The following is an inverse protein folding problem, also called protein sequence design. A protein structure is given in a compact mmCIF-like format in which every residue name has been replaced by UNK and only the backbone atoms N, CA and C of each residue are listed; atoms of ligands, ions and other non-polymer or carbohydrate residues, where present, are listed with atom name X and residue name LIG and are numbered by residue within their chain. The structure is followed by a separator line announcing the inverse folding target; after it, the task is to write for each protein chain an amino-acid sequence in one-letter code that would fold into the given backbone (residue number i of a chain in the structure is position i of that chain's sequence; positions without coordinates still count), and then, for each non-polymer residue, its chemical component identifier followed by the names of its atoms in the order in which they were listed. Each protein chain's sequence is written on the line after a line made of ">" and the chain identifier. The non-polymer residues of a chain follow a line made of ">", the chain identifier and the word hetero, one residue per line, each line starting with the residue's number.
data_IF_730475401201
#
_entry.id   IF_730475401201
#
_cell.length_a   1.000
_cell.length_b   1.000
_cell.length_c   1.000
_cell.angle_alpha   90.00
_cell.angle_beta   90.00
_cell.angle_gamma   90.00
#
_symmetry.space_group_name_H-M   'P 1'
#
loop_
_entity.id
_entity.type
_entity.pdbx_description
1 polymer ?
#
# COMPACT_ATOMS: atom_id res chain seq x y z
N UNK A 1 11.39 52.20 53.26
CA UNK A 1 10.96 53.53 52.22
C UNK A 1 11.86 53.59 51.03
N UNK A 2 11.00 54.11 50.13
CA UNK A 2 11.52 53.80 48.56
C UNK A 2 12.12 52.61 47.99
N UNK A 3 11.50 52.14 47.20
CA UNK A 3 11.70 51.18 45.05
C UNK A 3 11.68 52.84 44.77
N UNK A 4 12.19 51.80 43.17
CA UNK A 4 13.19 50.90 42.49
C UNK A 4 13.81 51.06 41.93
N UNK A 5 14.52 50.28 40.39
CA UNK A 5 15.43 50.26 39.52
C UNK A 5 15.16 49.10 38.34
N UNK A 6 14.39 49.24 37.38
CA UNK A 6 14.06 48.62 36.81
C UNK A 6 15.31 48.94 35.32
N UNK A 7 16.09 47.55 34.97
CA UNK A 7 16.38 47.75 33.27
C UNK A 7 16.79 46.28 32.88
N UNK A 8 15.56 46.23 32.22
CA UNK A 8 15.73 45.24 30.28
C UNK A 8 16.37 43.85 30.23
N UNK A 9 15.49 43.36 30.08
CA UNK A 9 16.02 41.85 29.39
C UNK A 9 16.28 42.50 27.76
N UNK A 10 17.47 42.01 27.33
CA UNK A 10 18.02 42.14 25.92
C UNK A 10 16.76 41.63 25.17
N UNK A 11 16.36 41.66 23.78
CA UNK A 11 16.19 40.54 22.83
C UNK A 11 17.31 39.96 22.50
N UNK A 12 16.88 38.13 22.11
CA UNK A 12 17.97 37.37 21.44
C UNK A 12 18.32 38.17 20.08
N UNK A 13 19.52 37.70 19.90
CA UNK A 13 20.13 38.38 18.67
C UNK A 13 19.33 37.45 17.34
N UNK A 14 19.16 38.06 16.43
CA UNK A 14 18.49 37.63 15.26
C UNK A 14 19.13 36.81 14.54
N UNK A 15 21.07 35.86 14.62
CA UNK A 15 21.54 35.25 13.89
C UNK A 15 21.04 33.98 14.39
N UNK A 16 20.34 33.46 16.01
CA UNK A 16 20.09 32.49 16.37
C UNK A 16 18.92 32.13 15.92
N UNK A 17 18.22 32.70 15.44
CA UNK A 17 16.79 32.46 14.77
C UNK A 17 17.05 31.62 13.21
N UNK A 18 17.75 32.04 12.49
CA UNK A 18 18.65 31.51 11.36
C UNK A 18 19.21 30.47 11.79
N UNK A 19 19.81 30.13 12.58
CA UNK A 19 20.69 28.75 12.70
C UNK A 19 19.58 27.64 12.80
N UNK A 20 18.33 27.89 13.75
CA UNK A 20 17.67 27.07 14.01
C UNK A 20 16.88 27.06 12.67
N UNK A 21 15.89 27.59 12.21
CA UNK A 21 15.16 27.51 11.15
C UNK A 21 16.35 26.77 9.63
N UNK A 22 17.62 27.18 9.55
CA UNK A 22 18.43 26.41 8.99
C UNK A 22 18.53 24.65 9.20
N UNK A 23 18.45 24.24 10.58
CA UNK A 23 18.88 23.57 10.73
C UNK A 23 17.46 22.78 11.07
N UNK A 24 16.38 22.94 11.04
CA UNK A 24 14.89 22.47 10.80
C UNK A 24 14.74 22.41 9.34
N UNK A 25 15.23 22.96 8.66
CA UNK A 25 15.01 22.75 6.82
C UNK A 25 15.76 21.99 6.77
N UNK A 26 17.56 21.50 7.34
CA UNK A 26 18.43 20.64 6.94
C UNK A 26 17.77 19.30 7.08
N UNK A 27 16.92 19.46 8.47
CA UNK A 27 16.76 18.28 9.22
C UNK A 27 15.12 17.70 8.54
N UNK A 28 14.24 18.51 7.71
CA UNK A 28 13.20 17.89 6.95
C UNK A 28 13.96 17.75 5.58
N UNK A 29 14.94 18.42 4.89
CA UNK A 29 15.05 17.90 3.74
C UNK A 29 16.06 16.53 3.70
N UNK A 30 16.63 16.41 4.65
CA UNK A 30 16.74 14.98 4.70
C UNK A 30 16.07 14.01 5.02
N UNK A 31 14.36 14.44 5.94
CA UNK A 31 13.40 13.35 6.41
C UNK A 31 13.08 13.19 5.23
N UNK A 32 12.43 14.22 3.74
CA UNK A 32 12.03 14.04 2.96
C UNK A 32 13.29 13.56 1.69
N UNK A 33 14.35 13.36 1.87
CA UNK A 33 15.06 12.52 1.00
C UNK A 33 15.37 11.27 1.20
N UNK A 34 15.22 10.95 2.73
CA UNK A 34 15.05 9.81 3.14
C UNK A 34 14.03 8.86 2.82
N UNK A 35 12.83 9.64 3.16
CA UNK A 35 11.50 9.28 2.64
C UNK A 35 11.13 8.33 0.80
N UNK A 36 11.70 10.02 0.48
CA UNK A 36 11.66 9.81 -1.11
C UNK A 36 12.99 8.75 -2.12
N UNK A 37 14.13 8.34 -0.99
CA UNK A 37 14.64 7.57 -0.83
C UNK A 37 14.33 6.25 -1.16
N UNK A 38 13.55 5.68 0.31
CA UNK A 38 12.99 5.00 0.84
C UNK A 38 11.59 4.23 0.02
N UNK A 39 10.65 5.22 -0.72
CA UNK A 39 9.48 5.25 -1.74
C UNK A 39 10.20 4.85 -2.52
N UNK A 40 11.53 5.62 -3.14
CA UNK A 40 12.17 4.86 -4.30
C UNK A 40 12.68 3.55 -4.16
N UNK A 41 12.97 2.95 -3.24
CA UNK A 41 13.97 1.65 -2.79
C UNK A 41 12.82 1.04 -3.09
N UNK A 42 10.93 1.61 -2.92
CA UNK A 42 9.96 0.25 -2.13
C UNK A 42 9.13 0.49 -3.93
N UNK A 43 9.75 1.53 -4.47
CA UNK A 43 9.08 0.90 -5.86
C UNK A 43 9.93 -0.07 -6.85
N UNK A 44 9.33 -0.67 -8.08
CA UNK A 44 9.59 -2.10 -8.90
C UNK A 44 10.34 -0.81 -9.65
N UNK A 45 10.08 0.38 -10.19
CA UNK A 45 11.24 1.12 -10.97
C UNK A 45 12.17 1.43 -10.66
N UNK A 46 12.10 1.68 -9.26
CA UNK A 46 13.38 2.22 -8.59
C UNK A 46 14.64 1.06 -8.08
N UNK A 47 13.78 0.02 -7.98
CA UNK A 47 14.79 -1.34 -7.64
C UNK A 47 15.26 -1.75 -8.53
N UNK A 48 13.86 -1.79 -10.25
CA UNK A 48 15.00 -2.37 -11.11
C UNK A 48 16.13 -1.33 -11.20
N UNK A 49 16.17 -0.09 -11.24
CA UNK A 49 17.27 0.82 -11.95
C UNK A 49 18.48 0.58 -10.74
N UNK A 50 18.47 0.43 -9.36
CA UNK A 50 19.50 -0.01 -8.78
C UNK A 50 20.34 -1.32 -8.53
N UNK A 51 19.09 -2.14 -9.02
CA UNK A 51 19.90 -3.82 -9.56
C UNK A 51 20.70 -3.40 -10.86
N UNK A 52 20.07 -2.40 -12.29
CA UNK A 52 20.92 -2.70 -13.00
C UNK A 52 22.05 -2.11 -13.55
N UNK A 53 22.12 -0.80 -12.19
CA UNK A 53 23.36 -0.23 -12.23
C UNK A 53 24.18 -0.98 -11.53
N UNK A 54 24.07 -1.61 -10.30
CA UNK A 54 25.13 -2.44 -9.90
C UNK A 54 25.29 -3.62 -10.41
N UNK A 55 24.89 -4.02 -11.99
CA UNK A 55 25.08 -5.17 -12.91
C UNK A 55 26.18 -4.71 -13.69
N UNK A 56 25.92 -3.63 -13.96
CA UNK A 56 26.57 -2.57 -14.92
C UNK A 56 27.82 -2.36 -14.37
N UNK A 57 28.19 -2.02 -13.15
CA UNK A 57 29.46 -2.00 -12.20
C UNK A 57 30.13 -2.80 -12.30
N UNK A 58 29.56 -4.46 -12.20
CA UNK A 58 30.19 -5.33 -11.68
C UNK A 58 30.51 -5.54 -13.23
N UNK A 59 30.04 -5.45 -14.41
CA UNK A 59 30.23 -6.13 -15.75
C UNK A 59 31.43 -5.26 -16.43
N UNK A 60 31.38 -4.01 -15.89
CA UNK A 60 33.00 -3.15 -15.76
C UNK A 60 33.58 -3.47 -15.51
N UNK A 61 33.84 -3.92 -13.96
CA UNK A 61 35.06 -4.80 -12.81
C UNK A 61 35.30 -5.69 -13.64
N UNK A 62 35.02 -6.60 -14.41
CA UNK A 62 34.93 -7.64 -14.69
C UNK A 62 35.19 -7.76 -16.39
N UNK A 63 35.70 -6.50 -17.01
CA UNK A 63 35.84 -6.50 -18.56
C UNK A 63 34.82 -7.30 -19.22
N UNK A 64 33.58 -7.82 -18.63
CA UNK A 64 32.50 -8.13 -19.52
C UNK A 64 31.55 -7.36 -20.30
N UNK A 65 31.55 -6.39 -20.38
CA UNK A 65 30.93 -4.74 -20.78
C UNK A 65 30.25 -5.46 -22.11
N UNK A 66 31.10 -6.17 -22.93
CA UNK A 66 30.86 -6.47 -24.25
C UNK A 66 29.12 -7.32 -24.31
N UNK A 67 29.58 -8.02 -23.20
CA UNK A 67 28.41 -9.36 -23.42
C UNK A 67 27.38 -7.94 -22.59
N UNK A 68 27.24 -7.57 -21.70
CA UNK A 68 25.85 -6.64 -21.14
C UNK A 68 25.36 -5.91 -21.94
N UNK A 69 26.19 -4.85 -22.52
CA UNK A 69 26.07 -4.26 -23.88
C UNK A 69 25.22 -4.74 -24.84
N UNK A 70 25.13 -5.42 -25.21
CA UNK A 70 24.55 -6.97 -26.28
C UNK A 70 23.38 -6.66 -26.10
N UNK A 71 22.89 -7.68 -24.59
CA UNK A 71 21.56 -7.93 -23.89
C UNK A 71 21.16 -6.48 -23.49
N UNK A 72 21.54 -5.49 -23.20
CA UNK A 72 21.14 -4.13 -23.14
C UNK A 72 20.12 -3.19 -24.56
N UNK A 73 21.04 -3.88 -25.61
CA UNK A 73 20.65 -3.23 -26.60
C UNK A 73 19.74 -4.47 -27.27
N UNK A 74 19.15 -5.52 -26.98
CA UNK A 74 18.17 -6.36 -27.65
C UNK A 74 16.87 -5.83 -26.56
N UNK A 75 17.44 -5.42 -25.35
CA UNK A 75 15.87 -4.68 -24.34
C UNK A 75 15.69 -3.69 -24.71
N UNK A 76 16.67 -2.99 -25.57
CA UNK A 76 16.41 -1.68 -25.74
C UNK A 76 15.35 -1.53 -27.39
N UNK A 77 15.97 -2.50 -28.32
CA UNK A 77 15.18 -2.87 -29.41
C UNK A 77 13.96 -3.43 -29.22
N UNK A 78 13.94 -4.51 -28.24
CA UNK A 78 12.70 -5.39 -27.72
C UNK A 78 11.64 -4.03 -27.22
N UNK A 79 11.98 -3.10 -26.65
CA UNK A 79 11.39 -2.14 -25.83
C UNK A 79 10.49 -0.93 -27.02
N UNK A 80 11.51 -0.66 -27.82
CA UNK A 80 11.23 -0.31 -29.05
C UNK A 80 9.69 -0.41 -30.01
N UNK A 81 10.09 -2.06 -30.51
CA UNK A 81 9.07 -2.62 -31.56
C UNK A 81 8.43 -2.79 -30.29
N UNK A 82 7.74 -2.94 -29.03
CA UNK A 82 6.51 -3.22 -28.09
C UNK A 82 5.89 -2.02 -28.02
N UNK A 83 6.80 -1.08 -27.84
CA UNK A 83 6.65 0.53 -27.36
C UNK A 83 5.75 1.08 -29.12
N UNK A 84 6.26 0.86 -30.25
CA UNK A 84 5.88 1.34 -31.59
C UNK A 84 4.24 0.08 -32.28
N UNK A 85 4.70 -0.68 -31.65
CA UNK A 85 3.32 -1.83 -31.80
C UNK A 85 1.94 -1.37 -31.31
N UNK A 86 2.43 -0.68 -29.62
CA UNK A 86 1.25 -0.45 -28.86
C UNK A 86 0.85 0.70 -29.05
N UNK A 87 1.69 1.99 -29.69
CA UNK A 87 1.31 3.17 -30.33
C UNK A 87 0.46 3.31 -31.59
N UNK A 88 1.22 2.22 -32.04
CA UNK A 88 0.52 2.22 -34.04
C UNK A 88 -0.87 1.48 -33.70
N UNK A 89 -1.64 0.42 -32.63
CA UNK A 89 -2.35 -0.16 -32.44
C UNK A 89 -3.27 0.78 -31.74
N UNK A 90 -2.77 1.24 -30.45
CA UNK A 90 -3.87 1.91 -29.26
C UNK A 90 -3.62 3.53 -29.09
N UNK A 91 -3.14 3.99 -30.04
CA UNK A 91 -2.87 5.13 -29.84
C UNK A 91 -3.76 6.64 -30.96
N UNK A 92 -3.92 5.53 -31.88
CA UNK A 92 -5.41 6.30 -32.97
C UNK A 92 -6.65 6.51 -32.51
N UNK A 93 -6.48 5.04 -31.54
CA UNK A 93 -8.30 4.54 -31.61
C UNK A 93 -8.22 4.98 -29.43
N UNK A 94 -9.70 5.60 -29.61
CA UNK A 94 -9.61 6.18 -27.44
C UNK A 94 -9.86 4.46 -27.13
N UNK A 95 -10.43 3.38 -27.63
CA UNK A 95 -9.93 2.15 -27.50
C UNK A 95 -8.60 1.47 -26.21
N UNK A 96 -7.36 2.14 -26.08
CA UNK A 96 -6.57 1.70 -25.36
C UNK A 96 -7.22 2.37 -24.18
N UNK A 97 -7.96 3.59 -23.61
CA UNK A 97 -8.17 4.22 -22.79
C UNK A 97 -9.40 3.57 -22.17
N UNK A 98 -10.45 3.57 -23.09
CA UNK A 98 -11.76 2.80 -22.88
C UNK A 98 -11.20 0.99 -22.20
N UNK A 99 -10.58 0.14 -22.86
CA UNK A 99 -10.29 -1.33 -22.53
C UNK A 99 -9.65 -1.00 -21.22
N UNK A 100 -8.78 0.00 -20.76
CA UNK A 100 -8.20 -0.23 -19.38
C UNK A 100 -9.58 0.15 -18.45
N UNK A 101 -10.48 1.34 -18.71
CA UNK A 101 -11.67 2.07 -18.34
C UNK A 101 -12.71 0.51 -17.86
N UNK A 102 -13.14 0.02 -18.75
CA UNK A 102 -14.13 -1.00 -18.99
C UNK A 102 -13.32 -2.31 -18.32
N UNK A 103 -11.92 -2.57 -18.05
CA UNK A 103 -11.49 -2.98 -17.00
C UNK A 103 -11.14 -3.28 -15.82
N UNK A 104 -11.42 -1.88 -15.24
CA UNK A 104 -11.46 -1.23 -14.29
C UNK A 104 -13.01 -1.71 -13.36
N UNK A 105 -13.63 -0.72 -14.40
CA UNK A 105 -15.27 -0.90 -13.91
C UNK A 105 -15.97 -2.25 -14.19
N UNK A 106 -15.46 -3.62 -14.48
CA UNK A 106 -15.67 -4.68 -13.98
C UNK A 106 -14.86 -5.35 -13.09
N UNK A 107 -13.89 -4.56 -12.37
CA UNK A 107 -13.53 -5.34 -11.42
C UNK A 107 -14.03 -4.71 -10.17
N UNK A 108 -14.52 -3.31 -10.34
CA UNK A 108 -15.26 -2.55 -9.34
C UNK A 108 -16.42 -3.11 -9.12
N UNK A 109 -17.12 -3.72 -10.33
CA UNK A 109 -18.67 -4.39 -10.33
C UNK A 109 -18.16 -5.57 -9.59
N UNK A 110 -17.17 -6.48 -9.57
CA UNK A 110 -17.06 -7.86 -9.26
C UNK A 110 -16.98 -7.45 -7.50
N UNK A 111 -16.00 -6.67 -6.99
CA UNK A 111 -16.02 -6.16 -6.12
C UNK A 111 -17.32 -6.13 -5.26
N UNK A 112 -18.19 -5.18 -5.79
CA UNK A 112 -19.43 -4.84 -5.68
C UNK A 112 -20.33 -5.95 -4.93
N UNK A 113 -20.21 -6.74 -5.83
CA UNK A 113 -21.22 -7.75 -6.26
C UNK A 113 -20.76 -9.41 -4.86
N UNK A 114 -19.27 -9.10 -5.03
CA UNK A 114 -18.50 -9.91 -3.97
C UNK A 114 -18.89 -9.41 -2.05
N UNK A 115 -18.75 -7.89 -1.70
CA UNK A 115 -19.09 -8.04 -1.04
C UNK A 115 -20.73 -7.52 -0.33
N UNK A 116 -21.74 -7.53 -1.75
CA UNK A 116 -23.50 -7.65 -1.41
C UNK A 116 -23.33 -9.43 -1.31
N UNK A 117 -22.37 -9.70 -1.82
CA UNK A 117 -22.43 -11.07 -1.49
C UNK A 117 -22.72 -11.47 -0.31
N UNK A 118 -21.44 -11.14 0.66
CA UNK A 118 -20.71 -11.27 2.33
C UNK A 118 -21.58 -10.33 2.54
N UNK A 119 -22.89 -9.74 2.67
CA UNK A 119 -23.81 -8.76 3.52
C UNK A 119 -24.82 -10.17 3.45
N UNK A 120 -25.52 -10.84 2.30
CA UNK A 120 -26.21 -11.88 2.63
C UNK A 120 -25.93 -12.65 3.85
N UNK A 121 -25.76 -13.77 2.76
CA UNK A 121 -25.33 -15.04 3.44
C UNK A 121 -24.55 -15.98 2.68
N UNK A 122 -23.26 -15.40 3.36
CA UNK A 122 -22.13 -16.27 2.35
C UNK A 122 -21.71 -17.80 2.19
N UNK A 123 -22.04 -18.53 1.42
CA UNK A 123 -21.75 -19.82 1.35
C UNK A 123 -22.81 -20.50 2.72
N UNK A 124 -23.91 -20.05 2.78
CA UNK A 124 -25.20 -20.37 3.52
C UNK A 124 -24.68 -20.30 5.34
N UNK A 125 -23.88 -19.41 5.41
CA UNK A 125 -23.34 -19.49 6.65
C UNK A 125 -23.90 -18.12 7.30
N UNK A 126 -24.77 -18.02 8.26
CA UNK A 126 -25.80 -16.89 9.04
C UNK A 126 -24.72 -15.92 9.84
N UNK A 127 -24.30 -15.26 9.44
CA UNK A 127 -23.04 -13.98 9.75
C UNK A 127 -24.23 -12.87 10.52
N UNK A 128 -23.58 -12.20 11.28
CA UNK A 128 -24.55 -11.13 12.06
C UNK A 128 -24.73 -9.87 10.84
N UNK A 129 -25.95 -9.90 11.05
CA UNK A 129 -26.42 -9.05 9.77
C UNK A 129 -26.24 -7.54 9.82
N UNK A 130 -26.62 -7.03 11.23
CA UNK A 130 -25.84 -5.86 11.47
C UNK A 130 -24.58 -5.39 11.39
N UNK A 131 -23.44 -6.03 11.82
CA UNK A 131 -21.58 -5.92 11.39
C UNK A 131 -21.64 -5.98 10.19
N UNK A 132 -22.13 -7.12 9.44
CA UNK A 132 -22.20 -6.91 7.93
C UNK A 132 -22.70 -6.46 6.93
N UNK A 133 -24.04 -5.82 7.33
CA UNK A 133 -24.40 -4.59 7.04
C UNK A 133 -23.56 -3.24 6.77
N UNK A 134 -23.35 -2.99 8.02
CA UNK A 134 -22.30 -1.69 8.66
C UNK A 134 -21.03 -2.16 7.53
N UNK A 135 -20.05 -2.91 7.46
CA UNK A 135 -18.67 -3.76 7.05
C UNK A 135 -19.22 -3.10 5.61
N UNK A 136 -20.17 -3.98 4.85
CA UNK A 136 -20.60 -3.87 3.78
C UNK A 136 -20.72 -2.60 2.95
N UNK A 137 -21.63 -1.43 3.52
CA UNK A 137 -21.79 0.06 3.55
C UNK A 137 -20.53 0.66 3.33
N UNK A 138 -19.68 0.35 4.43
CA UNK A 138 -17.92 0.88 4.96
C UNK A 138 -17.48 0.42 3.49
N UNK A 139 -17.45 -0.67 3.29
CA UNK A 139 -16.56 -0.59 2.12
C UNK A 139 -16.61 -0.24 0.64
N UNK A 140 -18.44 -0.49 0.27
CA UNK A 140 -19.15 0.05 -0.65
C UNK A 140 -18.88 1.50 -0.88
N UNK A 141 -18.65 2.43 0.49
CA UNK A 141 -18.96 3.67 0.59
C UNK A 141 -17.13 4.16 -0.20
N UNK A 142 -16.24 3.56 0.18
CA UNK A 142 -14.50 3.28 -0.44
C UNK A 142 -14.97 3.15 -1.55
N UNK A 143 -15.32 2.04 -2.13
CA UNK A 143 -15.04 1.79 -3.70
C UNK A 143 -15.62 2.77 -4.53
N UNK A 144 -16.70 3.68 -3.49
CA UNK A 144 -17.22 4.24 -4.38
C UNK A 144 -16.48 6.01 -4.32
N UNK A 145 -15.61 5.95 -3.55
CA UNK A 145 -14.81 7.41 -3.51
C UNK A 145 -13.22 6.97 -4.32
N UNK A 146 -13.02 5.35 -4.18
CA UNK A 146 -12.13 5.49 -5.52
C UNK A 146 -12.08 5.34 -6.95
N UNK A 147 -13.23 5.18 -7.24
CA UNK A 147 -13.88 4.90 -8.53
C UNK A 147 -13.81 6.66 -9.15
N UNK A 148 -14.52 7.40 -7.98
CA UNK A 148 -14.67 8.74 -8.26
C UNK A 148 -13.06 9.31 -8.22
N UNK A 149 -11.95 9.10 -7.30
CA UNK A 149 -10.98 9.42 -7.48
C UNK A 149 -10.34 9.17 -9.18
N UNK A 150 -10.35 7.75 -9.15
CA UNK A 150 -9.82 6.83 -10.89
C UNK A 150 -10.30 8.26 -11.58
N UNK A 151 -11.63 8.24 -11.80
CA UNK A 151 -12.33 9.04 -12.98
C UNK A 151 -11.76 10.30 -13.06
N UNK A 152 -11.55 11.09 -11.68
CA UNK A 152 -10.86 12.12 -11.90
C UNK A 152 -9.23 12.34 -12.58
N UNK A 153 -8.66 11.45 -11.87
CA UNK A 153 -7.01 10.35 -12.21
C UNK A 153 -7.07 10.26 -13.85
N UNK A 154 -7.61 10.00 -14.32
CA UNK A 154 -7.61 8.98 -15.52
C UNK A 154 -7.27 9.86 -16.52
N UNK A 155 -7.67 10.94 -16.93
CA UNK A 155 -7.24 11.69 -18.10
C UNK A 155 -5.33 12.34 -17.64
N UNK A 156 -5.40 12.56 -16.63
CA UNK A 156 -3.74 13.31 -16.11
C UNK A 156 -3.13 12.08 -16.32
N UNK A 157 -3.58 10.56 -15.67
CA UNK A 157 -2.72 9.55 -15.86
C UNK A 157 -2.58 8.50 -17.50
N UNK A 158 -3.64 8.79 -18.16
CA UNK A 158 -3.82 9.04 -19.78
C UNK A 158 -2.53 9.75 -20.37
N UNK A 159 -2.58 11.10 -20.17
CA UNK A 159 -1.31 11.64 -20.66
C UNK A 159 0.09 11.47 -20.11
N UNK A 160 0.29 11.25 -18.99
CA UNK A 160 1.36 11.30 -18.82
C UNK A 160 1.86 9.96 -19.16
N UNK A 161 1.17 8.71 -19.24
CA UNK A 161 1.50 7.37 -19.47
C UNK A 161 1.87 7.65 -20.77
N UNK A 162 1.21 8.29 -22.12
CA UNK A 162 1.55 8.35 -23.33
C UNK A 162 3.06 8.92 -23.50
N UNK A 163 2.86 10.10 -22.59
CA UNK A 163 4.15 10.96 -23.06
C UNK A 163 5.52 10.27 -22.49
N UNK A 164 5.01 9.65 -21.36
CA UNK A 164 6.40 9.05 -20.67
C UNK A 164 6.73 7.23 -21.36
N UNK A 165 6.01 6.48 -22.05
CA UNK A 165 5.91 5.69 -23.35
C UNK A 165 6.84 5.84 -24.26
N UNK A 166 6.76 7.23 -24.79
CA UNK A 166 7.34 7.47 -25.87
C UNK A 166 8.89 7.94 -25.49
N UNK A 167 8.89 8.16 -24.29
CA UNK A 167 10.59 8.51 -23.69
C UNK A 167 11.19 6.79 -23.22
N UNK A 168 10.60 6.14 -22.47
CA UNK A 168 10.30 4.95 -22.17
C UNK A 168 10.71 3.54 -23.55
N UNK A 169 10.66 3.77 -24.93
CA UNK A 169 10.71 3.25 -25.83
C UNK A 169 12.13 3.11 -25.67
N UNK A 170 12.73 3.88 -25.89
CA UNK A 170 14.36 4.44 -25.55
C UNK A 170 15.31 3.79 -24.87
N UNK A 171 14.77 3.36 -23.43
CA UNK A 171 15.34 2.93 -22.35
C UNK A 171 15.15 1.57 -22.60
N UNK A 172 14.79 0.24 -22.79
CA UNK A 172 14.30 -0.91 -22.54
C UNK A 172 12.87 -1.45 -22.40
N UNK A 173 13.05 -2.55 -22.63
CA UNK A 173 11.15 -2.67 -22.35
C UNK A 173 11.29 -3.58 -20.75
N UNK A 174 12.36 -4.21 -20.36
CA UNK A 174 12.27 -4.22 -18.03
C UNK A 174 11.77 -2.87 -17.60
N UNK A 175 12.09 -1.94 -18.40
CA UNK A 175 12.05 -0.70 -17.78
C UNK A 175 10.41 -0.09 -17.55
N UNK A 176 9.80 -0.47 -19.06
CA UNK A 176 8.15 -0.58 -19.20
C UNK A 176 7.39 -1.07 -18.26
N UNK A 177 8.20 -2.35 -18.25
CA UNK A 177 7.40 -3.35 -17.17
C UNK A 177 7.14 -2.89 -15.52
N UNK A 178 8.73 -2.29 -15.52
CA UNK A 178 8.73 -1.94 -14.19
C UNK A 178 7.54 -0.60 -13.78
N UNK A 179 7.73 0.08 -14.65
CA UNK A 179 6.47 1.42 -14.52
C UNK A 179 5.65 1.25 -14.88
N UNK A 180 5.01 -0.17 -15.94
CA UNK A 180 3.61 -0.22 -15.80
C UNK A 180 3.32 -1.64 -14.17
N UNK A 181 3.86 -1.95 -13.65
CA UNK A 181 3.77 -3.02 -12.09
C UNK A 181 3.55 -1.83 -10.80
N UNK A 182 4.24 -0.27 -11.13
CA UNK A 182 4.22 0.61 -10.68
C UNK A 182 2.79 1.22 -10.53
N UNK A 183 2.45 1.60 -11.53
CA UNK A 183 1.13 1.83 -12.19
C UNK A 183 -0.38 0.48 -11.27
N UNK A 184 0.23 -0.25 -12.05
CA UNK A 184 -0.98 -1.28 -11.72
C UNK A 184 -0.75 -1.57 -10.21
N UNK A 185 -0.02 -1.49 -9.23
CA UNK A 185 0.05 -0.82 -7.67
C UNK A 185 -0.53 0.11 -7.10
N UNK A 186 -0.14 1.20 -8.23
CA UNK A 186 -1.40 2.41 -7.67
C UNK A 186 -2.82 2.17 -7.94
N UNK A 187 -3.24 1.58 -8.93
CA UNK A 187 -4.85 1.32 -9.31
C UNK A 187 -5.74 0.12 -8.45
N UNK A 188 -4.24 -0.58 -7.87
CA UNK A 188 -4.59 -2.03 -6.70
C UNK A 188 -4.90 -1.67 -5.66
N UNK A 189 -3.95 -0.17 -5.03
CA UNK A 189 -3.94 0.18 -3.90
C UNK A 189 -5.06 0.09 -3.21
N UNK A 190 -6.78 0.60 -3.93
CA UNK A 190 -7.96 0.07 -2.69
C UNK A 190 -8.07 -1.40 -1.89
N UNK A 191 -7.50 -2.11 -2.97
CA UNK A 191 -7.63 -4.04 -2.18
C UNK A 191 -6.87 -3.51 -1.27
N UNK A 192 -5.62 -3.40 -1.23
CA UNK A 192 -4.72 -3.13 0.03
C UNK A 192 -5.23 -2.66 0.64
N UNK A 193 -5.92 -1.44 0.86
CA UNK A 193 -6.50 -0.74 1.82
C UNK A 193 -8.26 -1.14 2.30
N UNK A 194 -8.36 -2.38 1.78
CA UNK A 194 -9.50 -3.36 2.46
C UNK A 194 -8.91 -4.57 2.95
N UNK A 195 -7.86 -5.09 2.62
CA UNK A 195 -7.26 -6.13 3.11
C UNK A 195 -6.99 -5.66 4.62
N UNK A 196 -6.39 -4.14 4.69
CA UNK A 196 -5.20 -3.90 6.26
C UNK A 196 -6.77 -3.36 7.07
N UNK A 197 -7.60 -2.73 6.34
CA UNK A 197 -8.58 -2.31 7.33
C UNK A 197 -9.48 -4.02 8.17
N UNK A 198 -9.49 -4.59 6.96
CA UNK A 198 -10.25 -6.08 7.26
C UNK A 198 -9.25 -6.32 8.29
N UNK A 199 -7.86 -6.71 8.09
CA UNK A 199 -6.51 -7.42 9.37
C UNK A 199 -6.63 -6.44 10.75
N UNK A 200 -6.82 -5.53 10.69
CA UNK A 200 -7.04 -4.58 11.65
C UNK A 200 -8.21 -4.46 12.44
N UNK A 201 -9.11 -4.67 11.91
CA UNK A 201 -10.49 -5.39 12.39
C UNK A 201 -10.39 -6.41 13.56
N UNK A 202 -10.18 -7.64 12.40
CA UNK A 202 -10.33 -8.87 12.94
C UNK A 202 -9.10 -8.75 14.43
N UNK A 203 -8.03 -8.25 14.22
CA UNK A 203 -6.89 -8.27 15.18
C UNK A 203 -7.32 -8.00 16.53
N UNK A 204 -8.00 -6.31 16.32
CA UNK A 204 -8.63 -5.61 17.30
C UNK A 204 -9.40 -7.13 17.70
N UNK A 205 -10.07 -7.51 17.18
CA UNK A 205 -11.23 -8.38 18.22
C UNK A 205 -10.61 -9.99 18.47
N UNK A 206 -9.75 -10.39 18.07
CA UNK A 206 -8.90 -11.39 18.22
C UNK A 206 -8.24 -11.22 19.89
N UNK A 207 -7.58 -9.98 20.07
CA UNK A 207 -6.65 -9.21 21.10
C UNK A 207 -8.07 -8.84 22.15
N UNK A 208 -9.57 -8.26 21.54
CA UNK A 208 -10.17 -8.27 22.42
C UNK A 208 -10.98 -9.48 23.65
N UNK A 209 -11.47 -10.68 22.58
CA UNK A 209 -11.53 -11.80 23.29
C UNK A 209 -10.39 -12.59 24.19
N UNK A 210 -8.73 -12.27 23.44
CA UNK A 210 -7.82 -12.95 24.27
C UNK A 210 -7.64 -12.21 25.56
N UNK A 211 -7.85 -10.62 25.85
CA UNK A 211 -7.89 -10.06 26.99
C UNK A 211 -9.35 -10.43 27.95
N UNK A 212 -10.60 -11.12 27.28
CA UNK A 212 -11.69 -10.71 28.26
C UNK A 212 -11.87 -12.41 28.92
N UNK A 213 -10.77 -12.98 27.90
CA UNK A 213 -10.35 -14.47 28.31
C UNK A 213 -9.50 -14.53 29.33
N UNK A 214 -8.28 -13.51 29.55
CA UNK A 214 -7.55 -13.77 30.64
C UNK A 214 -8.39 -13.12 32.20
N UNK A 215 -9.23 -11.95 31.69
CA UNK A 215 -10.24 -11.55 32.91
C UNK A 215 -10.81 -12.73 33.65
N UNK A 216 -11.43 -13.73 32.68
CA UNK A 216 -12.26 -14.84 33.71
C UNK A 216 -11.19 -16.02 33.95
N UNK A 217 -10.00 -15.50 34.04
CA UNK A 217 -9.52 -16.81 34.66
C UNK A 217 -8.37 -15.67 35.78
N UNK A 218 -8.92 -14.79 35.91
CA UNK A 218 -8.57 -13.90 36.86
C UNK A 218 -6.46 -13.21 36.46
N UNK A 219 -6.55 -12.93 35.92
CA UNK A 219 -5.29 -13.10 35.03
C UNK A 219 -5.53 -11.86 34.17
N UNK A 220 -4.24 -10.57 34.11
CA UNK A 220 -4.00 -9.43 33.45
C UNK A 220 -3.00 -8.69 33.01
N UNK A 221 -2.52 -8.96 31.63
CA UNK A 221 -1.46 -8.17 31.07
C UNK A 221 -0.83 -6.89 31.93
N UNK A 222 0.62 -6.94 31.98
CA UNK A 222 1.02 -6.05 32.66
C UNK A 222 2.14 -5.48 31.37
N UNK A 223 2.02 -4.62 30.52
CA UNK A 223 2.76 -4.26 29.66
C UNK A 223 4.57 -3.52 30.02
N UNK A 224 4.50 -2.66 31.37
CA UNK A 224 5.46 -2.63 32.55
C UNK A 224 6.30 -3.78 32.72
N UNK A 225 5.94 -4.58 32.72
CA UNK A 225 6.50 -6.19 33.17
C UNK A 225 6.67 -7.16 32.12
N UNK A 226 6.35 -7.22 30.72
CA UNK A 226 6.04 -7.83 30.10
C UNK A 226 5.61 -9.06 30.23
N UNK A 227 4.57 -8.98 31.50
CA UNK A 227 3.76 -10.87 32.12
C UNK A 227 2.87 -10.69 32.49
N UNK A 228 2.05 -11.53 32.55
CA UNK A 228 0.34 -11.93 33.05
C UNK A 228 0.90 -11.83 34.21
N UNK A 229 -0.16 -11.22 35.27
CA UNK A 229 -0.25 -10.91 36.67
C UNK A 229 -1.79 -11.82 37.17
N UNK A 230 -1.44 -12.30 38.37
CA UNK A 230 -3.06 -12.54 38.80
C UNK A 230 -3.60 -11.28 39.19
N UNK A 231 -4.72 -10.76 39.12
CA UNK A 231 -5.80 -10.00 39.48
C UNK A 231 -7.09 -10.36 40.04
N UNK A 232 -7.39 -9.82 40.90
CA UNK A 232 -8.94 -10.19 41.19
C UNK A 232 -9.67 -9.28 40.87
N UNK A 233 -11.24 -9.80 40.54
CA UNK A 233 -11.85 -8.78 39.57
C UNK A 233 -13.47 -8.89 40.56
N UNK A 234 -14.04 -7.76 40.56
CA UNK A 234 -15.26 -7.67 41.37
C UNK A 234 -16.63 -8.82 40.36
N UNK A 235 -17.68 -9.20 40.82
CA UNK A 235 -18.39 -9.58 40.13
C UNK A 235 -18.75 -8.66 39.17
N UNK A 236 -19.11 -7.14 39.37
CA UNK A 236 -19.30 -6.50 38.22
C UNK A 236 -19.02 -6.45 37.15
N UNK A 237 -17.67 -6.28 37.15
CA UNK A 237 -16.33 -6.52 36.35
C UNK A 237 -16.65 -7.85 35.35
N UNK A 238 -16.85 -8.97 35.87
CA UNK A 238 -17.19 -10.23 35.13
C UNK A 238 -18.07 -10.71 34.92
N UNK A 239 -19.13 -9.54 35.24
CA UNK A 239 -20.36 -9.67 34.25
C UNK A 239 -20.54 -9.17 32.89
N UNK A 240 -19.57 -7.77 33.49
CA UNK A 240 -19.71 -6.90 32.35
C UNK A 240 -18.97 -7.22 31.04
N UNK A 241 -17.69 -7.90 31.72
CA UNK A 241 -16.94 -8.74 30.83
C UNK A 241 -17.64 -10.09 29.86
N UNK A 242 -18.87 -10.71 30.50
CA UNK A 242 -19.36 -11.28 30.12
C UNK A 242 -19.92 -11.30 28.70
N UNK A 243 -20.45 -9.98 29.06
CA UNK A 243 -21.42 -9.13 27.77
C UNK A 243 -20.25 -9.20 26.77
N UNK A 244 -19.30 -8.41 27.24
CA UNK A 244 -18.43 -7.96 26.12
C UNK A 244 -17.75 -8.94 25.38
N UNK A 245 -17.61 -10.13 26.09
CA UNK A 245 -17.17 -11.32 25.62
C UNK A 245 -18.26 -12.04 24.76
N UNK A 246 -19.28 -12.65 24.84
CA UNK A 246 -20.45 -13.04 24.06
C UNK A 246 -20.84 -12.32 22.78
N UNK A 247 -20.79 -10.81 22.62
CA UNK A 247 -21.10 -9.95 22.06
C UNK A 247 -19.46 -10.16 20.92
N UNK A 248 -18.38 -9.94 20.99
CA UNK A 248 -17.62 -9.95 20.30
C UNK A 248 -17.28 -11.47 19.91
N UNK A 249 -17.17 -12.48 20.76
CA UNK A 249 -17.54 -13.88 19.95
C UNK A 249 -18.45 -13.82 19.20
N UNK A 250 -19.75 -13.55 19.20
CA UNK A 250 -20.75 -13.51 18.17
C UNK A 250 -20.56 -13.02 16.72
N UNK A 251 -19.61 -11.48 16.83
CA UNK A 251 -19.56 -10.86 15.48
C UNK A 251 -18.17 -11.52 15.09
N UNK A 252 -17.13 -12.43 15.59
CA UNK A 252 -15.96 -12.82 15.72
C UNK A 252 -16.02 -13.65 13.74
N UNK A 253 -16.77 -14.12 13.81
CA UNK A 253 -17.28 -15.18 12.62
C UNK A 253 -17.45 -14.10 11.94
N UNK A 254 -18.12 -12.84 11.36
CA UNK A 254 -18.34 -12.05 10.73
C UNK A 254 -16.74 -11.16 9.95
N UNK A 255 -16.14 -11.00 11.03
CA UNK A 255 -14.98 -10.22 10.57
C UNK A 255 -14.13 -11.59 9.75
N UNK A 256 -13.84 -12.68 10.54
CA UNK A 256 -13.28 -13.75 10.14
C UNK A 256 -13.49 -14.09 8.58
N UNK A 257 -14.52 -13.92 8.38
CA UNK A 257 -15.14 -13.94 6.65
C UNK A 257 -14.36 -12.56 6.17
N UNK A 258 -14.89 -11.76 6.56
CA UNK A 258 -14.26 -10.61 5.85
C UNK A 258 -12.90 -10.34 5.42
N UNK A 259 -12.03 -10.62 6.62
CA UNK A 259 -10.55 -10.86 6.84
C UNK A 259 -10.08 -11.63 5.30
N UNK A 260 -10.09 -12.81 5.35
CA UNK A 260 -10.50 -14.22 4.46
C UNK A 260 -10.31 -13.90 3.38
N UNK A 261 -11.88 -13.23 2.74
CA UNK A 261 -12.18 -12.70 1.16
C UNK A 261 -11.26 -12.04 1.12
N UNK A 262 -10.94 -10.66 1.61
CA UNK A 262 -9.84 -9.48 1.05
C UNK A 262 -8.20 -10.00 1.26
N UNK A 263 -8.01 -11.18 2.03
CA UNK A 263 -6.79 -11.51 1.97
C UNK A 263 -6.33 -12.54 0.76
N UNK A 264 -7.66 -13.15 0.56
CA UNK A 264 -7.36 -13.79 -0.38
C UNK A 264 -7.20 -12.97 -1.81
N UNK A 265 -7.90 -12.37 -1.92
CA UNK A 265 -7.91 -10.99 -3.48
C UNK A 265 -6.19 -10.13 -3.55
N UNK A 266 -6.00 -10.10 -1.86
CA UNK A 266 -4.53 -9.53 -1.93
C UNK A 266 -3.44 -10.08 -2.06
N UNK A 267 -3.31 -11.49 -1.72
CA UNK A 267 -2.46 -12.53 -1.88
C UNK A 267 -2.97 -13.14 -3.51
N UNK A 268 -3.78 -12.14 -4.21
CA UNK A 268 -3.96 -12.16 -5.56
C UNK A 268 -3.18 -11.93 -6.80
N UNK A 269 -3.29 -10.44 -5.82
CA UNK A 269 -2.25 -9.13 -6.32
C UNK A 269 -1.34 -9.18 -6.32
N UNK A 270 -0.89 -9.85 -5.18
CA UNK A 270 0.48 -10.07 -4.75
C UNK A 270 1.46 -11.24 -5.35
N UNK A 271 0.66 -12.20 -5.69
CA UNK A 271 1.10 -13.26 -6.80
C UNK A 271 1.26 -12.44 -8.39
N UNK A 272 0.59 -11.68 -8.56
CA UNK A 272 0.41 -10.80 -10.12
C UNK A 272 2.01 -10.16 -9.78
N UNK A 273 1.73 -9.21 -8.99
CA UNK A 273 3.67 -8.89 -8.94
C UNK A 273 4.58 -9.59 -8.82
N UNK A 274 4.42 -10.79 -8.65
CA UNK A 274 5.72 -11.25 -8.04
C UNK A 274 5.72 -12.38 -9.31
N UNK A 275 4.77 -13.05 -10.29
CA UNK A 275 5.17 -12.84 -11.60
C UNK A 275 5.95 -11.84 -12.59
N UNK A 276 5.22 -10.81 -12.40
CA UNK A 276 6.13 -9.82 -13.16
C UNK A 276 7.29 -9.62 -12.50
N UNK A 277 7.65 -9.72 -11.51
CA UNK A 277 8.89 -9.18 -11.21
C UNK A 277 9.82 -10.19 -11.34
N UNK A 278 9.36 -11.53 -11.73
CA UNK A 278 10.48 -13.14 -11.70
C UNK A 278 10.54 -12.74 -13.08
N UNK A 279 9.82 -12.16 -14.25
CA UNK A 279 10.04 -11.74 -15.80
C UNK A 279 11.10 -10.47 -15.89
N UNK A 280 11.06 -9.45 -15.04
CA UNK A 280 12.09 -8.51 -14.84
C UNK A 280 13.62 -9.24 -14.63
N UNK A 281 13.39 -9.87 -13.39
CA UNK A 281 14.50 -10.96 -13.13
C UNK A 281 15.36 -11.99 -13.76
N UNK A 282 14.32 -12.30 -14.58
CA UNK A 282 14.68 -13.42 -15.73
C UNK A 282 15.42 -12.30 -16.97
N UNK A 283 14.79 -11.61 -17.47
CA UNK A 283 15.44 -10.46 -17.95
C UNK A 283 17.02 -10.04 -17.92
N UNK A 284 17.00 -9.55 -16.64
CA UNK A 284 18.31 -8.85 -15.60
C UNK A 284 19.71 -9.74 -15.83
N UNK A 285 18.85 -11.36 -15.41
CA UNK A 285 19.69 -12.43 -15.09
C UNK A 285 20.87 -12.58 -16.19
N UNK A 286 20.22 -13.00 -17.91
CA UNK A 286 20.81 -12.88 -18.55
C UNK A 286 22.22 -11.51 -19.32
N UNK A 287 21.94 -10.45 -18.64
CA UNK A 287 22.72 -9.34 -18.90
C UNK A 287 24.19 -9.35 -18.39
#
# INVERSE_FOLDING_TARGET
>A
MASPGDHGCAPPSNSMIGVHRLSIMRGVSCHWWWVCRRTWQLSFTGSYLLQRGHLLRQAYQKHRLGRCLFWLLVDVLMGYAWATLILAHWAPSTQGVQLVLGAMDSVVLYLRRLITWLMDAPAGLKLNSVLSSALGKFFLYHIHLWVTFLHLATPLLSQALSRTMGVLSYLGLMLQISVAQDTFNLVTFHVHCFFTYARRLFLSQTHGLQSLWRLFRGKKYNPLRDRVDTSHHDVDQLFVGTLAFTILLFLYPTTLVYFAVFKVLDLAIVALHWLASGLVQLGLSFQ
#
